data_IF_535493218230
#
_entry.id   IF_535493218230
#
_cell.length_a   1.000
_cell.length_b   1.000
_cell.length_c   1.000
_cell.angle_alpha   90.00
_cell.angle_beta   90.00
_cell.angle_gamma   90.00
#
_symmetry.space_group_name_H-M   'P 1'
#
loop_
_entity.id
_entity.type
_entity.pdbx_description
1 polymer ?
#
# COMPACT_ATOMS: atom_id res chain seq x y z
N UNK A 1 -0.07 -15.77 -1.94
CA UNK A 1 -0.06 -14.36 -1.58
C UNK A 1 1.28 -13.46 -1.21
N UNK A 2 0.71 -12.04 -1.68
CA UNK A 2 1.90 -11.33 -1.72
C UNK A 2 0.71 -9.78 -1.39
N UNK A 3 2.07 -9.22 -0.20
CA UNK A 3 1.60 -7.81 0.93
C UNK A 3 2.34 -7.17 -0.06
N UNK A 4 1.84 -5.57 -0.14
CA UNK A 4 2.65 -4.55 -0.43
C UNK A 4 2.33 -3.46 0.16
N UNK A 5 3.54 -3.23 1.24
CA UNK A 5 2.68 -1.57 1.48
C UNK A 5 2.68 -0.49 1.14
N UNK A 6 1.35 -0.07 0.65
CA UNK A 6 1.16 1.10 -0.24
C UNK A 6 1.46 2.91 0.92
N UNK A 7 1.29 2.38 1.99
CA UNK A 7 0.99 3.24 2.90
C UNK A 7 1.57 3.59 4.15
N UNK A 8 3.41 4.24 4.75
CA UNK A 8 3.82 3.83 5.87
C UNK A 8 4.23 5.01 6.07
N UNK A 9 5.29 5.27 7.63
CA UNK A 9 5.61 6.75 7.87
C UNK A 9 7.03 6.53 7.32
N UNK A 10 7.22 5.27 6.91
CA UNK A 10 8.54 5.71 5.62
C UNK A 10 8.46 4.80 4.35
N UNK A 11 8.61 5.02 3.43
CA UNK A 11 9.04 4.60 2.08
C UNK A 11 10.35 3.61 1.77
N UNK A 12 10.36 3.11 3.40
CA UNK A 12 11.95 2.41 2.88
C UNK A 12 12.81 2.42 2.41
N UNK A 13 14.18 1.55 2.61
CA UNK A 13 14.96 1.97 2.03
C UNK A 13 15.75 1.07 0.95
N UNK A 14 16.62 0.96 0.51
CA UNK A 14 16.98 0.10 -0.36
C UNK A 14 18.33 -1.11 0.34
N UNK A 15 18.13 -1.82 0.46
CA UNK A 15 18.79 -2.80 1.40
C UNK A 15 18.29 -4.01 0.87
N UNK A 16 19.59 -4.88 0.91
CA UNK A 16 19.37 -6.48 0.72
C UNK A 16 19.07 -7.27 1.67
N UNK A 17 18.67 -6.45 3.55
CA UNK A 17 18.50 -6.94 4.47
C UNK A 17 17.30 -7.72 4.42
N UNK A 18 16.96 -8.28 3.93
CA UNK A 18 16.04 -9.39 4.69
C UNK A 18 14.45 -9.63 5.42
N UNK A 19 13.84 -8.30 5.22
CA UNK A 19 12.49 -8.73 5.49
C UNK A 19 11.49 -7.10 4.41
N UNK A 20 12.12 -6.04 3.96
CA UNK A 20 11.31 -5.11 3.33
C UNK A 20 12.09 -4.44 2.31
N UNK A 21 11.71 -4.67 0.79
CA UNK A 21 12.36 -4.53 -0.39
C UNK A 21 12.00 -3.30 -0.92
N UNK A 22 12.51 -2.09 -0.72
CA UNK A 22 11.95 -1.11 -1.50
C UNK A 22 11.12 -0.94 -2.44
N UNK A 23 10.22 -0.90 -3.54
CA UNK A 23 9.43 -1.45 -4.49
C UNK A 23 10.00 -0.25 -5.40
N UNK A 24 10.52 -0.21 -6.64
CA UNK A 24 10.94 0.81 -7.24
C UNK A 24 9.83 2.16 -7.38
N UNK A 25 9.81 2.95 -7.54
CA UNK A 25 9.46 3.74 -7.70
C UNK A 25 9.14 5.16 -7.22
N UNK A 26 8.81 6.71 -6.80
CA UNK A 26 8.65 7.80 -6.83
C UNK A 26 7.88 7.72 -5.46
N UNK A 27 7.89 6.48 -4.12
CA UNK A 27 6.62 6.17 -3.15
C UNK A 27 7.22 7.64 -2.43
N UNK A 28 5.62 8.17 -2.17
CA UNK A 28 5.90 9.26 -0.63
C UNK A 28 5.37 8.59 0.27
N UNK A 29 5.35 9.10 1.75
CA UNK A 29 5.15 8.76 2.92
C UNK A 29 4.69 9.83 3.78
N UNK A 30 3.71 8.89 4.72
CA UNK A 30 3.02 10.17 5.65
C UNK A 30 2.39 9.44 7.07
N UNK A 31 2.35 9.43 7.96
CA UNK A 31 1.98 8.77 9.11
C UNK A 31 0.40 8.21 8.68
N UNK A 32 0.27 7.14 9.08
CA UNK A 32 -0.35 6.19 8.60
C UNK A 32 -0.04 5.04 8.35
N UNK A 33 -1.13 3.87 7.82
CA UNK A 33 -0.84 2.46 6.98
C UNK A 33 -1.91 2.30 5.92
N UNK A 34 -1.38 1.72 4.36
CA UNK A 34 -2.51 0.78 3.86
C UNK A 34 -1.15 -0.63 3.53
N UNK A 35 -2.18 -1.46 3.38
CA UNK A 35 -1.84 -2.78 2.65
C UNK A 35 -2.51 -3.03 1.85
N UNK A 36 -2.19 -3.08 0.57
CA UNK A 36 -2.35 -4.06 -0.66
C UNK A 36 -1.70 -5.87 -0.24
N UNK A 37 -3.10 -6.45 -0.36
CA UNK A 37 -2.94 -7.92 0.05
C UNK A 37 -3.69 -8.66 -1.25
N UNK A 38 -2.68 -9.45 -2.17
CA UNK A 38 -3.46 -9.82 -3.27
C UNK A 38 -2.91 -11.84 -3.19
N UNK A 39 -4.26 -12.09 -3.08
CA UNK A 39 -4.25 -13.86 -2.50
C UNK A 39 -3.96 -14.56 -4.04
N UNK A 40 -3.79 -15.64 -4.10
CA UNK A 40 -3.49 -16.44 -4.88
C UNK A 40 -4.57 -16.47 -5.92
N UNK A 41 -5.94 -16.50 -5.81
CA UNK A 41 -7.15 -16.63 -6.58
C UNK A 41 -7.22 -15.37 -7.60
N UNK A 42 -6.22 -13.93 -7.07
CA UNK A 42 -6.45 -12.82 -8.02
C UNK A 42 -6.76 -11.61 -7.01
N UNK A 43 -7.84 -11.88 -6.19
CA UNK A 43 -8.29 -11.37 -5.14
C UNK A 43 -7.32 -9.70 -4.46
N UNK A 44 -7.95 -8.62 -4.73
CA UNK A 44 -6.98 -7.68 -3.97
C UNK A 44 -7.96 -7.44 -3.10
N UNK A 45 -7.26 -7.13 -2.47
CA UNK A 45 -7.96 -6.04 -1.14
C UNK A 45 -7.02 -4.81 -0.15
N UNK A 46 -7.64 -3.86 -0.35
CA UNK A 46 -6.85 -2.91 0.26
C UNK A 46 -7.03 -2.98 2.09
N UNK A 47 -6.22 -3.07 2.88
CA UNK A 47 -6.41 -2.88 4.33
C UNK A 47 -5.80 -1.41 4.39
N UNK A 48 -6.59 -0.35 4.88
CA UNK A 48 -6.63 0.82 5.56
C UNK A 48 -6.14 1.65 4.15
N UNK A 49 -6.01 2.77 4.31
CA UNK A 49 -5.85 4.14 2.97
C UNK A 49 -5.42 4.83 3.37
N UNK A 50 -4.22 4.95 4.48
CA UNK A 50 -3.48 6.12 5.31
C UNK A 50 -4.45 6.91 5.57
N UNK A 51 -3.83 8.34 5.39
CA UNK A 51 -4.62 9.24 6.52
C UNK A 51 -4.87 10.46 4.91
N UNK A 52 -4.12 10.64 3.93
CA UNK A 52 -4.94 11.04 3.07
C UNK A 52 -4.67 10.65 1.47
N UNK A 53 -5.95 11.30 0.57
CA UNK A 53 -5.80 10.39 -0.57
C UNK A 53 -4.76 10.87 -1.22
N UNK A 54 -4.28 12.13 -1.36
CA UNK A 54 -2.94 12.41 -1.60
C UNK A 54 -1.84 11.45 -1.91
N UNK A 55 -1.74 10.87 -1.01
CA UNK A 55 -0.31 10.08 -0.68
C UNK A 55 -0.37 8.38 -0.88
N UNK A 56 -2.08 8.05 -0.77
CA UNK A 56 -2.71 6.63 -1.10
C UNK A 56 -2.16 6.64 -2.46
N UNK A 57 -3.06 7.50 -3.27
CA UNK A 57 -4.06 7.62 -4.90
C UNK A 57 -2.12 8.03 -5.37
N UNK A 58 -1.07 8.81 -4.98
CA UNK A 58 0.07 8.79 -5.80
C UNK A 58 0.77 7.13 -5.74
N UNK A 59 0.82 6.55 -4.27
CA UNK A 59 1.05 5.48 -4.33
C UNK A 59 0.37 4.21 -5.02
N UNK A 60 -0.62 3.93 -5.36
CA UNK A 60 -1.29 3.17 -6.39
C UNK A 60 -1.20 3.64 -7.30
N UNK A 61 -0.92 4.77 -8.01
CA UNK A 61 -0.62 5.33 -9.72
C UNK A 61 0.50 4.62 -9.53
N UNK A 62 1.64 4.79 -8.91
CA UNK A 62 3.74 4.56 -9.03
C UNK A 62 3.24 3.39 -9.38
N UNK A 63 2.07 2.09 -8.25
CA UNK A 63 1.99 0.81 -8.34
C UNK A 63 1.18 0.35 -9.98
N UNK A 64 0.90 1.31 -10.47
CA UNK A 64 0.44 0.83 -11.72
C UNK A 64 -1.13 0.17 -11.46
N UNK A 65 -1.68 0.10 -10.38
CA UNK A 65 -2.61 0.13 -9.45
C UNK A 65 -3.99 0.92 -9.94
N UNK A 66 -4.90 0.90 -10.53
CA UNK A 66 -6.38 1.59 -10.35
C UNK A 66 -7.10 1.27 -9.04
N UNK A 67 -7.80 1.91 -8.53
CA UNK A 67 -9.25 1.91 -7.48
C UNK A 67 -10.13 1.06 -7.51
N UNK A 68 -10.46 0.35 -9.33
CA UNK A 68 -11.92 0.30 -10.06
C UNK A 68 -11.08 -1.83 -9.67
N UNK A 69 -9.50 -2.06 -9.78
CA UNK A 69 -8.96 -3.07 -9.37
C UNK A 69 -9.13 -3.66 -8.27
N UNK A 70 -9.61 -3.14 -7.16
CA UNK A 70 -9.48 -3.64 -5.50
C UNK A 70 -11.10 -3.98 -5.45
N UNK A 71 -10.85 -5.61 -4.72
CA UNK A 71 -12.36 -6.90 -4.50
C UNK A 71 -13.21 -5.82 -3.28
N UNK A 72 -12.50 -5.40 -2.52
CA UNK A 72 -12.71 -4.72 -1.37
C UNK A 72 -11.68 -3.84 -0.62
N UNK A 73 -12.57 -3.42 0.12
CA UNK A 73 -11.65 -2.50 1.63
C UNK A 73 -12.32 -2.83 2.59
N UNK A 74 -11.06 -2.95 3.65
CA UNK A 74 -10.83 -3.80 5.04
C UNK A 74 -10.58 -2.45 6.16
N UNK A 75 -11.43 -1.61 6.44
CA UNK A 75 -10.80 -0.89 7.74
C UNK A 75 -10.64 -1.15 8.81
N UNK A 76 -9.51 -1.23 9.41
CA UNK A 76 -9.13 -1.88 10.72
C UNK A 76 -9.96 -0.90 11.37
N UNK A 77 -9.95 0.13 11.76
CA UNK A 77 -10.59 0.64 12.72
C UNK A 77 -10.51 2.68 11.83
N UNK A 78 -11.56 3.24 12.59
CA UNK A 78 -11.78 4.54 12.56
C UNK A 78 -10.62 6.00 13.21
N UNK A 79 -9.51 5.41 13.04
CA UNK A 79 -8.81 7.31 13.34
C UNK A 79 -9.57 8.41 12.90
N UNK A 80 -8.37 9.33 12.80
CA UNK A 80 -9.37 10.48 12.77
C UNK A 80 -9.20 10.75 11.17
#
# INVERSE_FOLDING_TARGET
MRITCVVDDCTGTNGNSRSVLKAPGKFISEHGLSLLIENNDGKKVIMDTGSSEQVFSHNLSVLGIRPEELDAVFITHGHD
#
